data_IF_443463999973
#
_entry.id   IF_443463999973
#
_cell.length_a   1.000
_cell.length_b   1.000
_cell.length_c   1.000
_cell.angle_alpha   90.00
_cell.angle_beta   90.00
_cell.angle_gamma   90.00
#
_symmetry.space_group_name_H-M   'P 1'
#
loop_
_entity.id
_entity.type
_entity.pdbx_description
1 polymer ?
#
# COMPACT_ATOMS: atom_id res chain seq x y z
N UNK A 1 -10.16 -1.54 -19.38
CA UNK A 1 -9.16 -0.51 -18.83
C UNK A 1 -10.28 0.33 -18.30
N UNK A 2 -9.42 0.95 -17.32
CA UNK A 2 -9.63 2.31 -16.47
C UNK A 2 -8.57 2.88 -16.70
N UNK A 3 -8.98 4.62 -16.34
CA UNK A 3 -7.43 5.35 -16.48
C UNK A 3 -8.18 6.27 -15.43
N UNK A 4 -6.93 6.44 -14.12
CA UNK A 4 -7.38 7.42 -12.95
C UNK A 4 -5.63 7.99 -13.05
N UNK A 5 -6.10 9.42 -12.43
CA UNK A 5 -4.84 10.08 -12.40
C UNK A 5 -4.50 10.34 -10.66
N UNK A 6 -3.14 10.54 -10.29
CA UNK A 6 -3.08 11.26 -8.98
C UNK A 6 -1.71 12.13 -9.18
N UNK A 7 -1.67 13.22 -7.93
CA UNK A 7 -0.76 14.47 -8.35
C UNK A 7 -1.51 15.68 -8.87
N UNK A 8 -1.23 16.56 -8.31
CA UNK A 8 -1.46 18.16 -9.03
C UNK A 8 0.20 18.72 -9.86
N UNK A 9 -0.47 19.43 -10.70
CA UNK A 9 0.05 19.83 -11.64
C UNK A 9 1.79 19.31 -12.55
N UNK A 10 2.55 19.43 -12.24
CA UNK A 10 3.51 18.32 -12.84
C UNK A 10 3.87 17.54 -12.03
N UNK A 11 3.53 17.29 -11.11
CA UNK A 11 3.69 15.97 -10.45
C UNK A 11 2.30 14.86 -10.97
N UNK A 12 1.57 15.25 -11.68
CA UNK A 12 0.67 14.64 -11.92
C UNK A 12 0.83 13.89 -13.00
N UNK A 13 0.47 11.95 -12.96
CA UNK A 13 0.89 11.10 -13.03
C UNK A 13 -0.42 9.96 -13.57
N UNK A 14 -0.50 9.09 -14.24
CA UNK A 14 -1.37 8.52 -15.19
C UNK A 14 -1.49 6.80 -14.06
N UNK A 15 -2.57 6.70 -13.95
CA UNK A 15 -2.82 5.42 -13.54
C UNK A 15 -4.01 4.23 -13.97
N UNK A 16 -3.45 3.18 -15.00
CA UNK A 16 -4.02 2.27 -15.57
C UNK A 16 -4.38 1.17 -14.88
N UNK A 17 -5.77 0.46 -14.87
CA UNK A 17 -5.71 -1.03 -13.92
C UNK A 17 -6.67 -1.56 -15.11
N UNK A 18 -6.32 -3.10 -15.33
CA UNK A 18 -6.61 -3.74 -16.45
C UNK A 18 -7.16 -5.13 -15.32
N UNK A 19 -7.70 -5.63 -15.97
CA UNK A 19 -8.01 -7.22 -15.90
C UNK A 19 -7.33 -8.13 -16.67
N UNK A 20 -6.76 -8.12 -17.30
CA UNK A 20 -6.16 -8.69 -18.56
C UNK A 20 -4.63 -8.64 -18.42
N UNK A 21 -3.69 -9.07 -19.12
CA UNK A 21 -2.25 -9.05 -19.38
C UNK A 21 -2.22 -7.29 -19.79
N UNK A 22 -0.61 -6.67 -19.39
CA UNK A 22 -0.86 -5.70 -19.81
C UNK A 22 -0.51 -4.96 -21.27
N UNK A 23 -1.46 -4.00 -21.69
CA UNK A 23 -1.43 -3.72 -22.72
C UNK A 23 0.09 -3.11 -23.06
N UNK A 24 0.57 -3.69 -24.37
CA UNK A 24 1.58 -3.35 -24.84
C UNK A 24 2.16 -1.99 -25.19
N UNK A 25 0.70 -1.18 -25.48
CA UNK A 25 1.04 0.14 -26.13
C UNK A 25 1.01 0.99 -25.26
N UNK A 26 0.37 0.92 -23.79
CA UNK A 26 0.26 1.91 -23.11
C UNK A 26 1.83 1.57 -22.19
N UNK A 27 2.62 0.76 -21.99
CA UNK A 27 3.90 0.70 -21.74
C UNK A 27 4.35 1.65 -22.71
N UNK A 28 4.67 1.16 -23.97
CA UNK A 28 5.87 2.02 -24.64
C UNK A 28 5.27 3.36 -25.25
N UNK A 29 4.13 3.68 -24.97
CA UNK A 29 3.89 5.26 -24.75
C UNK A 29 5.11 5.99 -23.67
N UNK A 30 5.71 5.46 -22.63
CA UNK A 30 6.46 5.90 -21.52
C UNK A 30 8.03 5.75 -22.02
N UNK A 31 8.20 5.24 -22.65
CA UNK A 31 9.88 4.54 -23.15
C UNK A 31 9.93 4.94 -24.33
N UNK A 32 11.20 5.87 -24.61
CA UNK A 32 11.65 6.25 -25.81
C UNK A 32 11.99 4.91 -26.63
N UNK A 33 12.09 5.25 -27.54
CA UNK A 33 12.97 3.45 -28.60
C UNK A 33 13.81 3.27 -28.27
N UNK A 34 15.04 4.88 -28.02
CA UNK A 34 16.57 4.89 -27.72
C UNK A 34 16.65 4.64 -26.01
N UNK A 35 16.46 4.67 -24.87
CA UNK A 35 16.28 4.50 -23.39
C UNK A 35 16.36 3.20 -23.33
N UNK A 36 17.13 3.10 -22.41
CA UNK A 36 17.59 1.97 -21.57
C UNK A 36 16.41 1.63 -20.71
N UNK A 37 16.12 0.37 -20.51
CA UNK A 37 15.75 0.12 -19.63
C UNK A 37 15.71 -1.20 -18.42
N UNK A 38 16.06 -0.45 -17.36
CA UNK A 38 16.30 -1.31 -15.99
C UNK A 38 14.98 -2.00 -14.90
N UNK A 39 14.44 -3.26 -15.42
CA UNK A 39 13.53 -3.92 -15.15
C UNK A 39 14.15 -3.81 -13.26
N UNK A 40 13.35 -3.57 -12.36
CA UNK A 40 13.59 -4.32 -10.82
C UNK A 40 12.51 -5.15 -10.65
N UNK A 41 13.02 -6.14 -9.89
CA UNK A 41 12.04 -7.31 -9.95
C UNK A 41 12.52 -7.47 -8.40
N UNK A 42 11.56 -8.88 -7.82
CA UNK A 42 12.23 -9.64 -6.52
C UNK A 42 11.61 -11.29 -7.30
N UNK A 43 13.03 -12.20 -6.21
CA UNK A 43 12.42 -13.42 -6.43
C UNK A 43 11.41 -13.75 -6.27
N UNK A 44 9.98 -13.33 -5.84
CA UNK A 44 8.81 -13.86 -5.65
C UNK A 44 8.12 -13.33 -6.72
N UNK A 45 8.45 -12.97 -7.63
CA UNK A 45 7.92 -12.30 -9.20
C UNK A 45 7.94 -13.51 -10.07
N UNK A 46 7.16 -14.74 -10.42
CA UNK A 46 7.62 -15.67 -11.56
C UNK A 46 8.22 -15.28 -12.36
N UNK A 47 8.76 -15.91 -12.82
CA UNK A 47 9.90 -16.11 -14.11
C UNK A 47 9.24 -15.54 -15.20
N UNK A 48 8.26 -16.48 -15.57
CA UNK A 48 6.95 -16.26 -16.34
C UNK A 48 6.54 -14.70 -16.90
N UNK A 49 6.16 -14.24 -15.79
CA UNK A 49 5.76 -12.52 -15.76
C UNK A 49 7.44 -11.64 -16.50
N UNK A 50 8.19 -11.82 -15.66
CA UNK A 50 9.55 -11.17 -15.74
C UNK A 50 9.75 -11.21 -17.48
N UNK A 51 9.57 -12.47 -18.45
CA UNK A 51 10.12 -13.02 -19.66
C UNK A 51 8.60 -12.03 -20.06
N UNK A 52 7.57 -12.46 -20.17
CA UNK A 52 6.55 -11.15 -20.85
C UNK A 52 6.42 -9.66 -20.94
N UNK A 53 6.86 -9.44 -19.60
CA UNK A 53 7.30 -7.89 -19.53
C UNK A 53 8.84 -7.79 -20.18
N UNK A 54 9.54 -8.05 -20.42
CA UNK A 54 10.72 -7.55 -21.34
C UNK A 54 10.49 -8.07 -22.41
N UNK A 55 9.13 -8.96 -23.17
CA UNK A 55 8.96 -9.36 -24.54
C UNK A 55 8.16 -8.09 -24.70
N UNK A 56 7.46 -7.52 -23.73
CA UNK A 56 5.77 -6.16 -24.00
C UNK A 56 7.11 -5.10 -24.19
N UNK A 57 8.58 -4.52 -24.10
CA UNK A 57 8.95 -3.71 -23.86
C UNK A 57 9.83 -3.88 -25.29
N UNK A 58 9.75 -2.83 -26.19
CA UNK A 58 10.09 -2.46 -27.59
C UNK A 58 11.36 -2.06 -27.64
N UNK A 59 12.08 -2.25 -27.05
CA UNK A 59 13.50 -2.13 -26.79
C UNK A 59 14.28 -2.78 -26.78
N UNK A 60 15.52 -2.75 -27.26
CA UNK A 60 16.71 -3.97 -27.25
C UNK A 60 17.52 -3.76 -26.06
N UNK A 61 17.37 -2.63 -25.63
CA UNK A 61 18.41 -2.59 -24.28
C UNK A 61 17.20 -3.19 -22.97
N UNK A 62 17.05 -3.89 -23.00
CA UNK A 62 16.26 -4.61 -21.76
C UNK A 62 16.95 -5.14 -20.35
N UNK A 63 17.26 -4.68 -19.26
CA UNK A 63 17.96 -5.00 -18.39
C UNK A 63 17.38 -5.43 -17.28
N UNK A 64 17.87 -6.45 -16.57
CA UNK A 64 16.57 -6.95 -15.09
C UNK A 64 18.06 -6.52 -14.14
N UNK A 65 17.33 -6.16 -13.23
CA UNK A 65 17.80 -6.83 -11.79
C UNK A 65 17.11 -7.21 -10.37
N UNK A 66 17.46 -8.23 -10.17
CA UNK A 66 16.80 -8.73 -9.32
C UNK A 66 16.85 -8.90 -7.73
N UNK A 67 16.29 -8.62 -6.72
CA UNK A 67 16.53 -8.61 -5.74
C UNK A 67 16.36 -9.67 -4.80
N UNK A 68 16.54 -10.35 -3.41
CA UNK A 68 15.21 -11.21 -2.86
C UNK A 68 14.48 -10.92 -2.43
N UNK A 69 13.48 -11.45 -2.43
CA UNK A 69 12.10 -11.03 -1.72
C UNK A 69 12.15 -10.90 -0.52
N UNK A 70 11.05 -9.99 0.00
CA UNK A 70 10.65 -9.21 1.34
C UNK A 70 11.75 -8.42 1.70
N UNK A 71 10.92 -7.47 2.88
CA UNK A 71 11.34 -6.12 3.63
C UNK A 71 12.64 -6.09 3.85
N UNK A 72 13.49 -7.27 3.93
CA UNK A 72 14.94 -6.97 4.22
C UNK A 72 15.19 -6.33 2.91
N UNK A 73 14.85 -7.01 2.10
CA UNK A 73 15.78 -6.14 1.40
C UNK A 73 15.23 -5.01 0.05
N UNK A 74 14.83 -4.16 1.61
CA UNK A 74 14.48 -2.53 1.37
C UNK A 74 15.94 -2.27 2.17
N UNK A 75 17.08 -1.81 1.32
CA UNK A 75 18.17 -1.82 2.22
C UNK A 75 19.14 -1.29 1.60
N UNK A 76 19.92 -0.23 1.77
CA UNK A 76 21.00 0.35 1.74
C UNK A 76 22.19 -0.44 0.15
N UNK A 77 22.15 -1.75 0.73
CA UNK A 77 22.86 -2.76 -0.22
C UNK A 77 22.48 -3.00 -1.14
N UNK A 78 21.04 -3.21 -1.33
CA UNK A 78 20.48 -3.40 -2.67
C UNK A 78 20.55 -2.17 -3.07
N UNK A 79 20.44 -0.70 -2.38
CA UNK A 79 19.61 0.40 -2.88
C UNK A 79 21.22 0.69 -3.95
N UNK A 80 22.24 0.62 -3.38
CA UNK A 80 23.69 0.74 -3.58
C UNK A 80 23.75 -0.22 -5.27
N UNK A 81 23.80 -1.65 -5.05
CA UNK A 81 23.60 -2.58 -6.09
C UNK A 81 22.88 -1.86 -7.11
N UNK A 82 21.83 -1.23 -7.23
CA UNK A 82 20.46 -0.34 -8.43
C UNK A 82 21.28 0.46 -9.08
N UNK A 83 22.13 1.07 -7.93
CA UNK A 83 23.05 2.59 -8.62
C UNK A 83 23.75 2.25 -9.64
N UNK A 84 24.72 0.72 -8.91
CA UNK A 84 25.92 0.33 -9.07
C UNK A 84 25.65 -0.15 -10.81
N UNK A 85 24.44 -0.77 -10.64
CA UNK A 85 24.08 -1.07 -11.96
C UNK A 85 23.68 -0.23 -13.14
N UNK A 86 23.25 0.45 -12.59
CA UNK A 86 22.75 1.76 -13.37
C UNK A 86 23.63 2.48 -13.83
N UNK A 87 25.05 2.89 -13.27
CA UNK A 87 26.55 3.04 -13.59
C UNK A 87 27.37 2.55 -14.62
N UNK A 88 27.28 1.17 -14.54
CA UNK A 88 28.07 0.32 -14.73
C UNK A 88 27.29 -0.02 -16.02
N UNK A 89 26.50 0.19 -16.44
CA UNK A 89 25.26 0.13 -18.07
C UNK A 89 25.25 1.53 -19.05
N UNK A 90 25.82 2.33 -17.46
CA UNK A 90 26.05 3.73 -18.45
C UNK A 90 24.31 4.50 -18.98
N UNK A 91 23.43 4.26 -17.83
CA UNK A 91 22.37 4.98 -17.91
C UNK A 91 22.31 6.25 -17.87
N UNK A 92 21.41 7.34 -18.43
CA UNK A 92 21.22 8.47 -18.44
C UNK A 92 20.00 9.09 -18.15
N UNK A 93 20.01 10.71 -18.06
CA UNK A 93 18.56 10.68 -17.75
C UNK A 93 17.47 10.35 -18.70
N UNK A 94 17.26 10.49 -19.81
CA UNK A 94 16.59 9.33 -20.90
C UNK A 94 15.82 8.18 -20.44
N UNK A 95 16.59 7.58 -19.62
CA UNK A 95 16.53 6.35 -19.20
C UNK A 95 15.57 5.77 -18.41
N UNK A 96 15.18 5.12 -18.02
CA UNK A 96 14.33 4.67 -17.31
C UNK A 96 14.15 3.51 -16.56
N UNK A 97 13.58 3.16 -15.17
CA UNK A 97 13.42 1.76 -14.52
C UNK A 97 11.98 1.53 -14.65
N UNK A 98 11.78 0.42 -14.85
CA UNK A 98 10.82 -0.32 -14.22
C UNK A 98 10.72 -1.64 -13.07
N UNK A 99 9.66 -0.89 -11.91
CA UNK A 99 9.62 -1.43 -10.69
C UNK A 99 8.50 -2.30 -10.91
N UNK A 100 8.49 -3.59 -11.19
CA UNK A 100 8.06 -5.06 -10.94
C UNK A 100 7.73 -5.45 -10.22
N UNK A 101 7.38 -5.58 -9.33
CA UNK A 101 7.16 -6.11 -7.58
C UNK A 101 6.22 -5.59 -7.05
N UNK A 102 6.16 -6.03 -5.46
CA UNK A 102 5.31 -5.78 -4.76
C UNK A 102 5.96 -4.23 -4.05
N UNK A 103 5.29 -3.97 -2.55
CA UNK A 103 5.61 -1.98 -2.23
C UNK A 103 7.07 -2.45 -1.87
N UNK A 104 7.86 -3.24 -1.71
CA UNK A 104 9.52 -3.33 -1.13
C UNK A 104 10.01 -2.89 -2.59
N UNK A 105 9.53 -3.63 -3.81
CA UNK A 105 10.19 -3.01 -5.03
C UNK A 105 9.74 -1.77 -5.58
N UNK A 106 8.78 -1.51 -5.49
CA UNK A 106 8.46 0.02 -5.75
C UNK A 106 8.96 1.26 -5.29
N UNK A 107 9.35 1.01 -4.04
CA UNK A 107 10.07 1.76 -3.02
C UNK A 107 11.59 1.81 -3.19
N UNK A 108 12.38 0.92 -3.31
CA UNK A 108 13.72 1.11 -3.82
C UNK A 108 14.08 1.54 -5.02
N UNK A 109 13.40 0.97 -5.97
CA UNK A 109 13.40 1.11 -7.02
C UNK A 109 12.81 2.60 -7.98
N UNK A 110 11.85 3.19 -6.72
CA UNK A 110 11.49 4.57 -7.04
C UNK A 110 12.56 5.50 -6.50
N UNK A 111 12.86 5.19 -4.93
CA UNK A 111 14.44 6.10 -4.57
C UNK A 111 15.64 6.13 -5.37
N UNK A 112 15.97 4.89 -6.00
CA UNK A 112 16.93 4.77 -6.69
C UNK A 112 16.75 6.09 -7.92
N UNK A 113 15.53 5.73 -8.79
CA UNK A 113 15.14 6.65 -9.66
C UNK A 113 15.25 8.02 -9.26
N UNK A 114 14.94 8.51 -7.67
CA UNK A 114 14.73 9.75 -7.46
C UNK A 114 15.99 10.49 -7.47
N UNK A 115 17.03 9.49 -7.39
CA UNK A 115 18.32 10.35 -6.31
C UNK A 115 19.86 10.10 -7.83
N UNK A 116 19.11 8.54 -8.37
CA UNK A 116 19.90 8.68 -9.74
C UNK A 116 20.07 9.98 -10.75
N UNK A 117 21.36 10.19 -10.98
CA UNK A 117 21.51 11.53 -12.07
C UNK A 117 20.66 12.92 -11.42
N UNK A 118 20.06 13.05 -10.06
CA UNK A 118 19.09 13.96 -9.63
C UNK A 118 17.69 13.56 -9.49
N UNK A 119 17.55 12.72 -10.88
CA UNK A 119 15.79 12.04 -10.81
C UNK A 119 16.04 11.43 -12.20
N UNK A 120 15.68 10.36 -12.38
CA UNK A 120 15.41 9.68 -13.86
C UNK A 120 13.70 9.01 -13.72
N UNK A 121 13.18 8.78 -15.00
CA UNK A 121 11.92 8.50 -14.91
C UNK A 121 12.10 7.32 -14.15
N UNK A 122 10.75 6.59 -14.02
CA UNK A 122 10.56 5.38 -13.60
C UNK A 122 9.10 4.66 -13.65
N UNK A 123 8.70 4.16 -14.19
CA UNK A 123 7.17 3.21 -13.88
C UNK A 123 7.03 1.91 -12.74
N UNK A 124 6.17 1.94 -12.30
CA UNK A 124 5.55 0.84 -11.49
C UNK A 124 4.52 0.01 -12.22
N UNK A 125 5.01 -0.94 -12.06
CA UNK A 125 4.35 -2.27 -12.34
C UNK A 125 4.02 -2.97 -11.02
N UNK A 126 2.87 -2.98 -10.22
CA UNK A 126 2.76 -3.68 -8.72
C UNK A 126 2.10 -4.93 -8.99
N UNK A 127 2.84 -5.47 -7.98
CA UNK A 127 2.11 -7.40 -8.81
C UNK A 127 1.65 -7.90 -6.66
N UNK A 128 1.36 -7.34 -6.05
CA UNK A 128 1.00 -7.51 -4.86
C UNK A 128 -0.48 -7.02 -4.97
N UNK A 129 -1.66 -7.66 -4.38
CA UNK A 129 -3.10 -6.27 -3.75
C UNK A 129 -2.41 -4.99 -3.20
N UNK A 130 -1.79 -5.49 -2.39
CA UNK A 130 -0.72 -4.50 -1.29
C UNK A 130 -0.96 -2.63 -2.25
N UNK A 131 0.09 -3.60 -3.12
CA UNK A 131 0.91 -2.39 -4.19
C UNK A 131 -0.07 -1.61 -4.96
N UNK A 132 -0.89 -2.60 -5.40
CA UNK A 132 -1.79 -2.02 -6.33
C UNK A 132 -2.88 -1.32 -5.81
N UNK A 133 -3.33 -1.44 -4.55
CA UNK A 133 -3.88 -0.78 -3.35
C UNK A 133 -3.91 0.40 -2.90
N UNK A 134 -2.49 0.45 -2.55
CA UNK A 134 -1.69 1.62 -1.89
C UNK A 134 -0.72 1.57 -1.55
N UNK A 135 0.36 1.15 -1.82
CA UNK A 135 2.01 1.37 -2.02
C UNK A 135 2.36 2.37 -3.35
N UNK A 136 1.78 2.02 -4.42
CA UNK A 136 2.24 2.84 -5.87
C UNK A 136 1.26 3.95 -6.23
N UNK A 137 0.79 4.33 -4.97
CA UNK A 137 -0.06 5.80 -5.44
C UNK A 137 0.81 6.55 -3.70
N UNK A 138 0.90 7.62 -4.16
CA UNK A 138 1.10 8.49 -3.45
C UNK A 138 2.90 8.85 -3.41
N UNK A 139 3.70 8.43 -4.32
CA UNK A 139 4.85 9.19 -4.73
C UNK A 139 5.84 8.53 -3.25
N UNK A 140 5.66 8.40 -2.29
CA UNK A 140 6.57 7.47 -0.93
C UNK A 140 6.89 6.45 -1.90
N UNK A 141 8.69 6.63 -1.54
CA UNK A 141 9.99 5.86 -1.86
C UNK A 141 10.66 5.92 -1.12
N UNK A 142 11.42 4.82 -0.31
CA UNK A 142 12.09 4.59 0.92
C UNK A 142 12.89 3.60 1.28
N UNK A 143 13.99 3.26 1.62
CA UNK A 143 14.69 2.43 2.35
C UNK A 143 14.81 2.00 3.73
N UNK A 144 14.73 0.74 4.00
CA UNK A 144 14.87 0.74 5.44
C UNK A 144 16.55 0.87 6.03
N UNK A 145 16.25 1.42 7.01
CA UNK A 145 17.82 1.03 7.97
C UNK A 145 18.15 0.93 9.59
N UNK A 146 18.78 0.35 10.02
CA UNK A 146 18.71 -0.25 11.50
C UNK A 146 18.04 0.77 12.65
N UNK A 147 17.83 1.89 12.20
CA UNK A 147 17.38 2.58 13.53
C UNK A 147 15.31 2.63 12.78
N UNK A 148 15.31 2.07 11.80
CA UNK A 148 13.57 1.85 11.83
C UNK A 148 13.31 1.85 10.14
N UNK A 149 12.23 1.78 9.82
CA UNK A 149 11.51 1.73 8.38
C UNK A 149 11.11 2.50 7.99
N UNK A 150 11.35 2.96 6.35
CA UNK A 150 10.98 3.84 5.76
C UNK A 150 11.97 5.29 6.27
N UNK A 151 12.74 5.61 6.87
CA UNK A 151 13.80 6.56 7.49
C UNK A 151 14.43 7.47 6.40
N UNK A 152 15.00 6.71 5.70
CA UNK A 152 15.58 6.97 4.46
C UNK A 152 14.74 7.14 2.85
N UNK A 153 14.24 8.57 2.13
CA UNK A 153 13.37 8.03 0.94
C UNK A 153 12.84 9.54 0.49
N UNK A 154 12.44 9.70 -0.65
CA UNK A 154 12.03 10.94 -1.13
C UNK A 154 10.34 10.80 -1.57
N UNK A 155 9.53 11.47 -1.68
CA UNK A 155 8.64 11.85 -2.42
C UNK A 155 9.06 12.02 -4.22
N UNK A 156 8.66 10.82 -4.69
CA UNK A 156 9.02 10.55 -5.96
C UNK A 156 7.58 9.97 -6.90
N UNK A 157 6.96 10.71 -7.80
CA UNK A 157 5.84 9.94 -8.43
C UNK A 157 6.45 9.35 -9.60
N UNK A 158 5.61 8.05 -9.86
CA UNK A 158 6.66 7.60 -11.37
C UNK A 158 5.60 8.33 -12.53
N UNK A 159 6.36 7.75 -13.74
CA UNK A 159 5.54 8.46 -15.11
C UNK A 159 4.37 7.89 -15.23
N UNK A 160 3.80 6.24 -14.44
CA UNK A 160 3.09 5.95 -15.07
C UNK A 160 2.78 4.63 -13.98
N UNK A 161 1.67 4.63 -13.49
CA UNK A 161 1.50 3.05 -12.62
C UNK A 161 0.50 2.03 -13.84
N UNK A 162 0.99 0.63 -14.07
CA UNK A 162 0.59 0.32 -14.68
C UNK A 162 -0.17 -1.47 -13.74
N UNK A 163 -1.34 -0.93 -13.61
CA UNK A 163 -2.10 -2.50 -12.86
C UNK A 163 -2.75 -3.35 -13.33
N UNK A 164 -2.52 -4.61 -13.18
CA UNK A 164 -3.52 -5.72 -13.95
C UNK A 164 -4.10 -6.63 -12.52
N UNK A 165 -4.87 -7.37 -12.78
CA UNK A 165 -5.31 -8.16 -11.63
C UNK A 165 -4.82 -9.72 -12.00
N UNK A 166 -3.97 -9.55 -13.51
CA UNK A 166 -3.73 -11.19 -13.18
C UNK A 166 -2.73 -11.44 -12.34
N UNK A 167 -1.94 -10.75 -12.07
CA UNK A 167 -0.73 -10.95 -11.40
C UNK A 167 -1.05 -11.04 -9.68
N UNK A 168 -2.18 -11.09 -9.99
CA UNK A 168 -2.30 -11.51 -7.81
C UNK A 168 -3.29 -13.27 -8.39
N UNK A 169 -3.24 -13.91 -9.02
CA UNK A 169 -3.31 -15.18 -9.80
C UNK A 169 -2.49 -16.02 -8.77
N UNK A 170 -1.06 -15.65 -9.14
CA UNK A 170 -0.20 -16.82 -8.04
C UNK A 170 0.63 -15.80 -7.13
N UNK A 171 -0.40 -14.98 -6.43
CA UNK A 171 0.24 -14.19 -4.73
C UNK A 171 -0.13 -15.25 -3.78
N UNK A 172 0.81 -15.36 -2.93
CA UNK A 172 0.16 -16.03 -1.92
C UNK A 172 -0.83 -15.75 -1.10
N UNK A 173 -1.73 -16.47 -0.45
CA UNK A 173 -3.32 -16.32 0.40
C UNK A 173 -2.65 -15.40 1.37
N UNK A 174 -1.46 -15.37 2.16
CA UNK A 174 -0.79 -14.47 3.12
C UNK A 174 -1.01 -13.03 2.79
N UNK A 175 -0.66 -12.90 1.57
CA UNK A 175 -0.02 -11.57 0.64
C UNK A 175 -1.50 -10.72 -0.36
N UNK A 176 -2.44 -11.84 -0.24
CA UNK A 176 -3.72 -11.72 -1.01
C UNK A 176 -4.27 -11.14 0.48
N UNK A 177 -4.52 -11.51 1.77
CA UNK A 177 -5.12 -11.08 2.51
C UNK A 177 -4.52 -10.08 3.04
N UNK A 178 -3.40 -9.81 3.22
CA UNK A 178 -2.60 -8.47 3.64
C UNK A 178 -2.93 -7.18 2.71
N UNK A 179 -2.86 -7.35 1.13
CA UNK A 179 -3.50 -6.38 0.66
C UNK A 179 -5.41 -6.09 0.70
N UNK A 180 -5.85 -7.22 1.08
CA UNK A 180 -7.46 -6.97 1.55
C UNK A 180 -7.73 -5.87 2.81
N UNK A 181 -6.88 -5.94 3.73
CA UNK A 181 -6.76 -5.52 4.86
C UNK A 181 -6.38 -3.82 4.49
N UNK A 182 -6.06 -3.43 3.16
CA UNK A 182 -6.22 -2.47 3.33
C UNK A 182 -7.23 -1.86 2.24
N UNK A 183 -7.77 -2.80 1.35
CA UNK A 183 -8.73 -2.36 0.70
C UNK A 183 -10.14 -2.23 1.64
N UNK A 184 -10.39 -2.78 2.58
CA UNK A 184 -11.46 -2.70 3.75
C UNK A 184 -11.08 -1.14 4.88
N UNK A 185 -9.52 -1.25 4.32
CA UNK A 185 -9.69 0.67 5.05
C UNK A 185 -10.48 1.45 4.40
N UNK A 186 -10.15 1.44 3.13
CA UNK A 186 -10.36 2.48 1.79
C UNK A 186 -11.85 2.26 2.26
N UNK A 187 -12.77 1.33 2.14
CA UNK A 187 -14.32 0.99 2.36
C UNK A 187 -14.70 1.95 3.53
N UNK A 188 -13.97 1.62 4.89
CA UNK A 188 -14.53 2.68 6.14
C UNK A 188 -13.75 4.49 5.85
N UNK A 189 -12.89 4.62 4.90
CA UNK A 189 -12.72 6.12 4.86
C UNK A 189 -13.55 7.00 4.35
N UNK A 190 -14.35 6.55 3.84
CA UNK A 190 -15.89 7.76 3.11
C UNK A 190 -15.85 7.07 1.38
N UNK A 191 -15.84 5.91 1.63
CA UNK A 191 -16.17 5.34 0.11
C UNK A 191 -17.59 4.10 0.41
N UNK A 192 -18.42 4.48 0.24
CA UNK A 192 -20.19 3.90 0.53
C UNK A 192 -19.85 2.80 -1.11
N UNK A 193 -19.64 3.27 -1.78
CA UNK A 193 -19.29 2.90 -2.84
C UNK A 193 -18.69 0.87 -3.05
N UNK A 194 -17.59 1.33 -2.59
CA UNK A 194 -16.41 0.22 -1.97
C UNK A 194 -17.07 -0.40 -1.08
N UNK A 195 -17.51 -0.22 -0.11
CA UNK A 195 -18.08 -0.99 0.85
C UNK A 195 -19.21 -1.62 0.50
N UNK A 196 -20.69 -1.25 -0.02
CA UNK A 196 -21.40 -1.76 -0.75
C UNK A 196 -20.76 -2.93 -1.53
N UNK A 197 -19.87 -2.93 -2.60
CA UNK A 197 -19.05 -3.79 -3.74
C UNK A 197 -18.16 -4.94 -2.29
N UNK A 198 -18.25 -4.78 -1.61
CA UNK A 198 -17.52 -5.82 -0.76
C UNK A 198 -18.21 -7.14 -0.16
N UNK A 199 -19.38 -5.68 0.29
CA UNK A 199 -20.56 -7.00 1.19
C UNK A 199 -21.50 -7.74 -0.13
N UNK A 200 -21.73 -7.06 -1.48
CA UNK A 200 -22.23 -7.84 -2.35
C UNK A 200 -21.29 -9.10 -3.25
N UNK A 201 -20.17 -8.92 -3.12
CA UNK A 201 -19.53 -9.93 -3.90
C UNK A 201 -18.17 -10.64 -2.95
N UNK A 202 -18.01 -10.61 -1.52
CA UNK A 202 -17.73 -11.19 -0.47
C UNK A 202 -16.75 -12.22 -1.10
N UNK A 203 -17.67 -13.35 -1.55
CA UNK A 203 -17.25 -14.53 -2.12
C UNK A 203 -16.40 -14.58 -3.34
N UNK A 204 -16.57 -13.98 -4.25
CA UNK A 204 -16.01 -13.20 -5.57
C UNK A 204 -14.37 -12.92 -5.02
N UNK A 205 -14.47 -12.25 -4.15
CA UNK A 205 -13.12 -11.41 -3.54
C UNK A 205 -12.48 -12.63 -3.31
N UNK A 206 -13.30 -13.47 -2.33
CA UNK A 206 -12.68 -14.80 -1.83
C UNK A 206 -11.42 -15.51 -2.67
N UNK A 207 -12.54 -15.67 -4.16
CA UNK A 207 -12.14 -16.47 -5.11
C UNK A 207 -11.30 -15.47 -5.71
N UNK A 208 -10.91 -14.58 -5.76
CA UNK A 208 -10.14 -13.90 -6.73
C UNK A 208 -10.56 -13.27 -8.12
N UNK A 209 -12.18 -13.21 -8.32
CA UNK A 209 -12.47 -12.77 -9.66
C UNK A 209 -12.10 -11.65 -9.97
N UNK A 210 -11.29 -11.99 -11.40
CA UNK A 210 -10.68 -10.54 -11.53
C UNK A 210 -11.43 -9.57 -12.27
N UNK A 211 -12.73 -9.34 -12.49
CA UNK A 211 -13.73 -8.85 -12.65
C UNK A 211 -14.08 -7.38 -11.37
N UNK A 212 -14.25 -8.27 -10.29
CA UNK A 212 -14.79 -8.04 -9.49
C UNK A 212 -12.97 -7.39 -8.29
N UNK A 213 -12.21 -8.12 -8.39
CA UNK A 213 -10.62 -7.45 -7.95
C UNK A 213 -10.73 -5.96 -8.48
N UNK A 214 -10.44 -5.63 -9.88
CA UNK A 214 -10.34 -4.26 -10.70
C UNK A 214 -11.24 -3.48 -10.26
N UNK A 215 -12.57 -4.15 -10.19
CA UNK A 215 -13.44 -2.81 -9.17
C UNK A 215 -13.33 -2.28 -8.48
N UNK A 216 -13.04 -3.32 -7.00
CA UNK A 216 -12.33 -2.88 -5.86
C UNK A 216 -10.88 -2.28 -5.76
N UNK A 217 -9.77 -2.44 -6.82
CA UNK A 217 -8.97 -1.85 -6.55
C UNK A 217 -8.93 -0.72 -7.16
N UNK A 218 -9.76 0.18 -8.84
CA UNK A 218 -10.64 1.05 -8.68
C UNK A 218 -10.61 1.76 -7.65
N UNK A 219 -11.89 1.81 -6.78
CA UNK A 219 -12.69 2.62 -5.79
C UNK A 219 -11.20 2.63 -4.62
N UNK A 220 -10.30 1.58 -4.71
CA UNK A 220 -9.91 2.12 -3.00
C UNK A 220 -8.48 2.71 -3.86
N UNK A 221 -8.08 2.91 -5.64
CA UNK A 221 -7.13 3.99 -5.76
C UNK A 221 -8.11 5.48 -6.23
N UNK A 222 -9.29 5.06 -6.35
CA UNK A 222 -10.15 6.74 -6.54
C UNK A 222 -9.83 7.45 -4.50
N UNK A 223 -10.00 6.71 -3.76
CA UNK A 223 -10.18 6.90 -2.17
C UNK A 223 -8.82 7.65 -2.43
N UNK A 224 -7.76 6.70 -2.56
CA UNK A 224 -6.31 7.18 -1.72
C UNK A 224 -6.07 8.40 -2.87
N UNK A 225 -6.44 8.56 -4.04
CA UNK A 225 -5.74 9.15 -4.80
C UNK A 225 -6.30 10.56 -4.65
N UNK A 226 -7.61 10.76 -4.25
CA UNK A 226 -8.50 11.95 -4.09
C UNK A 226 -7.31 12.51 -2.52
N UNK A 227 -7.74 11.88 -1.64
CA UNK A 227 -7.09 12.26 -0.65
C UNK A 227 -5.05 12.57 -0.64
N UNK A 228 -4.34 11.63 -1.31
CA UNK A 228 -3.16 12.22 -1.49
C UNK A 228 -3.18 13.58 -2.37
N UNK A 229 -4.09 13.30 -3.71
CA UNK A 229 -3.80 14.69 -4.20
C UNK A 229 -4.08 16.03 -3.57
N UNK A 230 -5.21 15.49 -2.07
CA UNK A 230 -5.04 17.17 -1.34
C UNK A 230 -3.59 17.39 -0.51
N UNK A 231 -3.54 16.24 -0.32
CA UNK A 231 -2.32 16.35 0.73
C UNK A 231 -0.93 15.41 0.22
N UNK A 232 -0.28 16.05 -0.46
CA UNK A 232 0.74 15.07 -0.78
C UNK A 232 1.74 14.51 0.13
N UNK A 233 2.39 16.07 1.08
CA UNK A 233 3.30 15.61 2.10
C UNK A 233 2.56 14.83 3.39
N UNK A 234 1.27 14.63 3.34
CA UNK A 234 1.05 13.74 5.12
C UNK A 234 0.78 15.09 6.03
N UNK A 235 0.67 16.76 6.04
CA UNK A 235 0.63 17.18 6.88
C UNK A 235 -0.80 17.67 7.57
N UNK A 236 -1.92 16.76 6.85
CA UNK A 236 -3.39 17.30 7.37
C UNK A 236 -4.16 16.07 7.22
N UNK A 237 -5.17 16.14 6.12
CA UNK A 237 -5.94 15.38 5.89
C UNK A 237 -5.60 13.82 5.46
N UNK A 238 -4.46 13.30 4.91
CA UNK A 238 -3.91 12.19 4.81
C UNK A 238 -3.42 11.68 5.53
N UNK A 239 -3.58 12.08 7.31
CA UNK A 239 -3.72 11.28 8.36
C UNK A 239 -4.95 10.04 8.20
N UNK A 240 -6.07 10.47 7.59
CA UNK A 240 -7.12 9.29 8.06
C UNK A 240 -6.98 7.68 7.06
N UNK A 241 -6.24 7.82 6.34
CA UNK A 241 -5.42 6.43 5.67
C UNK A 241 -4.72 5.70 6.93
N UNK A 242 -4.22 6.34 7.59
CA UNK A 242 -4.09 5.66 9.09
C UNK A 242 -5.24 4.88 9.95
N UNK A 243 -6.36 4.43 9.63
CA UNK A 243 -7.30 4.06 10.26
C UNK A 243 -6.34 2.59 10.47
N UNK A 244 -6.69 2.19 11.82
CA UNK A 244 -6.35 0.85 12.55
C UNK A 244 -4.88 1.06 12.26
N UNK A 245 -4.17 1.84 12.01
CA UNK A 245 -2.62 2.02 11.26
C UNK A 245 -2.39 1.88 13.68
N UNK A 246 -2.49 2.70 13.95
CA UNK A 246 -1.75 2.87 15.54
C UNK A 246 -1.72 1.94 16.17
N UNK A 247 -2.89 1.07 15.98
CA UNK A 247 -3.23 -0.63 16.71
C UNK A 247 -2.16 -1.55 16.04
N UNK A 248 -2.93 -1.50 14.71
CA UNK A 248 -1.66 -2.57 13.88
C UNK A 248 -0.60 -2.31 13.84
N UNK A 249 -0.16 -0.85 14.24
CA UNK A 249 1.99 -1.07 13.76
C UNK A 249 2.38 -1.20 15.37
N UNK A 250 1.90 -1.49 16.42
CA UNK A 250 2.16 -1.92 17.74
C UNK A 250 1.95 -3.42 17.64
N UNK A 251 1.36 -3.80 17.38
CA UNK A 251 0.40 -5.22 17.00
C UNK A 251 2.25 -5.84 16.11
N UNK A 252 2.03 -5.28 15.57
CA UNK A 252 3.73 -5.60 14.39
C UNK A 252 4.69 -5.74 15.43
N UNK A 253 5.06 -4.34 15.82
CA UNK A 253 6.49 -3.99 17.22
C UNK A 253 5.90 -5.12 17.98
N UNK A 254 5.15 -5.55 18.66
CA UNK A 254 4.84 -6.29 19.84
C UNK A 254 5.29 -7.72 19.14
N UNK A 255 4.88 -8.02 17.74
CA UNK A 255 5.56 -9.43 17.35
C UNK A 255 6.94 -9.28 16.48
N UNK A 256 7.28 -8.64 16.73
CA UNK A 256 8.57 -8.10 16.11
C UNK A 256 8.49 -8.40 14.43
N UNK A 257 7.10 -7.90 14.07
CA UNK A 257 7.24 -8.02 12.18
C UNK A 257 6.83 -9.38 11.96
N UNK A 258 6.77 -11.03 12.53
CA UNK A 258 6.78 -11.97 12.17
C UNK A 258 5.94 -12.78 12.22
N UNK A 259 4.87 -12.67 12.88
CA UNK A 259 3.80 -13.32 13.12
C UNK A 259 2.37 -13.31 12.22
N UNK A 260 2.10 -11.54 11.93
CA UNK A 260 1.35 -11.21 10.98
C UNK A 260 1.95 -10.21 9.88
N UNK A 261 1.00 -10.09 8.67
CA UNK A 261 1.75 -9.56 7.79
C UNK A 261 0.99 -7.96 7.87
N UNK A 262 1.41 -7.18 7.11
CA UNK A 262 1.12 -6.02 7.56
C UNK A 262 -0.94 -5.73 7.71
N UNK A 263 -1.15 -6.19 7.13
CA UNK A 263 -2.82 -5.72 6.27
C UNK A 263 -3.45 -6.52 7.54
N UNK A 264 -2.83 -7.51 7.94
CA UNK A 264 -3.53 -8.57 9.07
C UNK A 264 -3.44 -8.10 10.47
N UNK A 265 -2.17 -7.41 10.65
CA UNK A 265 -2.15 -6.19 11.77
C UNK A 265 -3.07 -5.13 11.88
N UNK A 266 -3.22 -3.94 10.47
CA UNK A 266 -4.14 -3.08 10.38
C UNK A 266 -5.47 -3.74 10.50
N UNK A 267 -6.03 -4.76 9.89
CA UNK A 267 -7.71 -5.43 10.10
C UNK A 267 -7.66 -5.26 11.54
N UNK A 268 -6.95 -5.67 12.61
CA UNK A 268 -7.18 -6.17 13.92
C UNK A 268 -7.14 -4.90 14.64
N UNK A 269 -6.18 -3.84 14.10
CA UNK A 269 -5.97 -2.31 14.27
C UNK A 269 -7.42 -1.64 14.26
N UNK A 270 -7.98 -1.82 13.09
CA UNK A 270 -9.34 -1.74 12.73
C UNK A 270 -10.36 -2.06 13.43
N UNK A 271 -10.27 -2.95 13.82
CA UNK A 271 -11.04 -3.62 14.76
C UNK A 271 -11.39 -2.57 16.26
N UNK A 272 -10.36 -2.85 16.81
CA UNK A 272 -9.78 -1.75 18.14
C UNK A 272 -10.41 -0.51 17.75
N UNK A 273 -10.02 0.42 16.74
CA UNK A 273 -10.05 1.82 16.78
C UNK A 273 -11.67 1.60 16.33
N UNK A 274 -12.86 0.76 15.80
CA UNK A 274 -13.96 0.72 15.75
C UNK A 274 -14.62 0.62 17.12
N UNK A 275 -14.18 0.05 17.82
CA UNK A 275 -14.58 -0.21 19.45
C UNK A 275 -14.78 1.06 20.20
N UNK A 276 -13.25 1.64 20.05
CA UNK A 276 -13.51 2.72 20.18
C UNK A 276 -14.15 3.66 20.20
N UNK A 277 -14.39 3.74 18.84
CA UNK A 277 -15.24 4.49 18.62
C UNK A 277 -16.82 4.60 18.70
N UNK A 278 -17.39 3.28 19.46
CA UNK A 278 -17.97 2.73 19.55
C UNK A 278 -18.09 3.43 20.74
N UNK A 279 -17.25 3.39 21.52
CA UNK A 279 -17.22 3.49 23.32
C UNK A 279 -17.46 5.09 23.70
N UNK A 280 -16.82 5.56 22.50
CA UNK A 280 -16.40 7.49 22.33
C UNK A 280 -18.30 7.62 21.51
N UNK A 281 -19.09 6.66 21.74
CA UNK A 281 -20.59 7.03 21.19
C UNK A 281 -20.19 7.82 19.60
N UNK A 282 -19.37 7.54 18.96
CA UNK A 282 -19.05 7.96 17.63
C UNK A 282 -20.22 7.00 16.57
N UNK A 283 -20.13 5.99 17.25
CA UNK A 283 -21.07 4.78 16.01
C UNK A 283 -21.92 3.81 16.99
N UNK A 284 -23.10 3.63 16.43
CA UNK A 284 -24.01 2.74 17.59
C UNK A 284 -23.14 1.38 17.01
N UNK A 285 -23.78 0.50 18.07
CA UNK A 285 -23.37 -1.12 18.08
C UNK A 285 -23.94 -1.88 17.21
N UNK A 286 -24.71 -1.69 16.33
CA UNK A 286 -24.92 -2.42 15.12
C UNK A 286 -23.70 -1.66 13.67
N UNK A 287 -23.43 -0.23 13.80
CA UNK A 287 -22.50 -0.35 12.80
C UNK A 287 -21.20 -0.84 12.99
N UNK A 288 -20.70 -1.29 14.55
CA UNK A 288 -19.90 -1.67 14.93
C UNK A 288 -19.92 -3.28 14.49
N UNK A 289 -21.16 -3.68 14.42
CA UNK A 289 -21.57 -5.10 14.39
C UNK A 289 -20.99 -5.49 12.63
N UNK A 290 -21.88 -4.57 11.70
CA UNK A 290 -21.38 -4.25 10.55
C UNK A 290 -20.23 -4.13 10.04
N UNK A 291 -19.15 -3.41 10.92
CA UNK A 291 -17.89 -3.31 10.34
C UNK A 291 -17.12 -4.56 10.65
N UNK A 292 -17.22 -5.28 11.85
CA UNK A 292 -16.89 -6.63 11.92
C UNK A 292 -16.99 -7.60 10.66
N UNK A 293 -18.40 -7.56 10.50
CA UNK A 293 -19.06 -8.99 9.86
C UNK A 293 -18.34 -8.68 8.18
N UNK A 294 -18.41 -7.23 8.30
CA UNK A 294 -17.73 -6.68 6.26
C UNK A 294 -16.42 -7.46 6.56
N UNK A 295 -15.34 -7.60 7.27
CA UNK A 295 -13.62 -7.72 7.73
C UNK A 295 -14.22 -9.12 8.09
N UNK A 296 -14.94 -9.72 8.08
CA UNK A 296 -15.20 -10.98 8.12
C UNK A 296 -15.14 -11.81 7.24
N UNK A 297 -16.46 -11.20 6.33
CA UNK A 297 -17.46 -11.94 4.82
C UNK A 297 -16.21 -11.79 3.80
N UNK A 298 -15.14 -11.37 4.21
CA UNK A 298 -13.90 -11.80 3.39
C UNK A 298 -12.68 -12.15 3.47
N UNK A 299 -12.57 -12.78 4.44
CA UNK A 299 -11.96 -14.12 5.25
C UNK A 299 -10.72 -13.29 5.67
N UNK A 300 -10.77 -12.42 6.20
CA UNK A 300 -9.71 -11.44 7.52
C UNK A 300 -10.25 -12.29 8.62
N UNK A 301 -8.68 -12.05 9.58
CA UNK A 301 -9.34 -11.78 10.96
C UNK A 301 -9.81 -10.95 11.66
N UNK A 302 -11.07 -11.17 12.37
CA UNK A 302 -11.15 -9.80 13.47
C UNK A 302 -10.87 -9.97 15.37
N UNK A 303 -10.62 -11.15 15.24
CA UNK A 303 -10.14 -12.06 16.88
C UNK A 303 -8.99 -11.20 17.10
N UNK A 304 -8.94 -9.98 17.79
CA UNK A 304 -7.53 -9.70 18.61
C UNK A 304 -7.26 -10.06 20.06
N UNK A 305 -8.36 -10.96 20.73
CA UNK A 305 -8.00 -11.35 21.98
C UNK A 305 -6.61 -11.45 22.81
N UNK A 306 -6.05 -12.55 22.02
CA UNK A 306 -4.49 -12.84 21.90
C UNK A 306 -3.50 -11.33 22.33
N UNK A 307 -3.79 -9.97 22.18
CA UNK A 307 -3.09 -9.14 22.80
C UNK A 307 -3.77 -7.51 23.32
N UNK A 308 -3.03 -7.80 24.57
CA UNK A 308 -3.44 -6.65 25.45
C UNK A 308 -3.20 -5.95 25.51
N UNK A 309 -3.88 -4.57 26.41
CA UNK A 309 -3.10 -3.42 25.91
C UNK A 309 -2.06 -3.23 26.97
N UNK A 310 -1.82 -3.74 28.14
CA UNK A 310 -1.26 -3.59 29.21
C UNK A 310 0.13 -3.86 28.08
N UNK A 311 0.16 -5.26 27.09
CA UNK A 311 1.72 -5.18 26.26
C UNK A 311 1.86 -4.38 24.99
N UNK A 312 0.87 -3.51 24.57
CA UNK A 312 0.67 -2.87 23.61
C UNK A 312 0.83 -1.40 24.03
N UNK A 313 0.86 -0.89 25.09
CA UNK A 313 0.93 0.11 25.49
C UNK A 313 1.87 1.46 24.96
N UNK A 314 3.13 0.37 25.81
CA UNK A 314 4.67 1.28 24.99
C UNK A 314 5.13 1.19 23.43
N UNK A 315 4.46 0.21 22.83
CA UNK A 315 4.52 0.66 21.59
C UNK A 315 3.46 1.42 20.71
N UNK A 316 2.32 2.09 21.65
CA UNK A 316 1.22 3.09 21.24
C UNK A 316 1.86 4.26 21.42
N UNK A 317 2.28 4.24 22.27
CA UNK A 317 2.92 5.79 22.82
C UNK A 317 4.24 6.18 22.42
N UNK A 318 4.86 5.48 21.66
CA UNK A 318 5.86 5.35 20.55
C UNK A 318 5.63 5.89 19.35
N UNK A 319 4.49 5.46 18.85
CA UNK A 319 4.07 5.79 17.41
C UNK A 319 4.33 7.31 17.36
N UNK A 320 4.78 7.57 16.22
CA UNK A 320 5.60 8.90 15.38
C UNK A 320 3.97 10.10 15.43
N UNK A 321 3.27 9.59 16.00
CA UNK A 321 1.81 10.50 15.89
C UNK A 321 1.50 10.90 16.74
N UNK A 322 2.44 11.23 17.88
CA UNK A 322 2.62 12.11 19.04
C UNK A 322 3.03 13.11 18.13
N UNK A 323 2.12 14.39 17.73
CA UNK A 323 2.22 15.61 18.04
C UNK A 323 2.22 16.57 19.02
N UNK A 324 3.03 17.17 19.33
CA UNK A 324 2.88 17.94 20.53
C UNK A 324 2.86 17.03 22.04
N UNK A 325 3.24 16.00 22.24
CA UNK A 325 3.19 14.94 22.85
C UNK A 325 1.57 14.43 23.58
N UNK A 326 0.47 14.85 22.45
CA UNK A 326 -0.66 14.24 22.43
C UNK A 326 -0.94 12.72 21.72
N UNK A 327 -1.56 11.77 21.89
CA UNK A 327 -1.84 10.76 21.24
C UNK A 327 -3.01 10.97 20.23
N UNK A 328 -2.67 10.98 19.17
CA UNK A 328 -3.98 11.05 17.86
C UNK A 328 -4.27 9.76 17.52
N UNK A 329 -5.64 9.70 17.06
CA UNK A 329 -6.26 8.38 16.95
C UNK A 329 -6.68 8.69 16.08
N UNK A 330 -7.17 7.74 14.64
CA UNK A 330 -8.40 7.62 13.57
C UNK A 330 -9.59 6.73 13.93
N UNK A 331 -10.22 7.88 14.38
CA UNK A 331 -11.77 7.04 14.57
C UNK A 331 -12.78 6.74 13.11
N UNK A 332 -13.98 6.59 13.73
CA UNK A 332 -14.86 6.17 12.73
C UNK A 332 -16.30 6.87 13.03
N UNK A 333 -16.96 7.81 12.23
CA UNK A 333 -18.28 8.39 12.74
C UNK A 333 -19.27 7.42 12.45
N UNK A 334 -20.66 7.71 12.76
CA UNK A 334 -22.11 7.22 12.12
C UNK A 334 -22.27 7.12 10.30
N UNK A 335 -21.68 8.03 9.89
CA UNK A 335 -21.43 8.24 8.52
C UNK A 335 -20.47 7.20 7.82
N UNK A 336 -19.87 6.46 8.71
CA UNK A 336 -18.72 5.54 8.16
C UNK A 336 -17.35 6.63 7.49
N UNK A 337 -17.08 7.63 7.99
CA UNK A 337 -16.34 8.52 7.58
C UNK A 337 -15.07 8.72 8.67
N UNK A 338 -13.98 8.22 8.37
CA UNK A 338 -12.73 8.65 9.50
C UNK A 338 -12.21 9.83 9.40
N UNK A 339 -11.73 9.80 10.82
CA UNK A 339 -11.52 11.98 11.51
C UNK A 339 -10.31 11.24 12.34
N UNK A 340 -9.68 12.45 12.39
CA UNK A 340 -8.17 12.60 13.29
C UNK A 340 -8.94 12.98 14.62
N UNK A 341 -8.70 12.47 15.99
CA UNK A 341 -9.08 12.97 16.94
C UNK A 341 -7.84 12.95 18.16
N UNK A 342 -7.52 13.95 19.13
CA UNK A 342 -6.82 13.75 20.46
C UNK A 342 -7.80 13.59 21.60
N UNK A 343 -9.10 13.68 21.26
CA UNK A 343 -9.94 14.00 21.98
C UNK A 343 -11.21 12.69 22.57
N UNK A 344 -10.13 11.94 23.82
CA UNK A 344 -11.31 10.49 23.64
C UNK A 344 -10.36 9.95 25.07
N UNK A 345 -11.69 9.24 26.09
CA UNK A 345 -11.25 8.75 26.98
C UNK A 345 -10.10 7.53 27.27
N UNK A 346 -8.90 7.48 27.42
CA UNK A 346 -8.14 6.31 27.48
C UNK A 346 -8.38 4.93 28.51
N UNK A 347 -9.85 5.11 29.17
CA UNK A 347 -10.41 3.90 29.84
C UNK A 347 -11.05 3.31 28.55
N UNK A 348 -11.86 4.10 27.07
CA UNK A 348 -12.41 3.58 26.01
C UNK A 348 -11.03 2.59 25.08
N UNK A 349 -10.46 3.54 25.18
CA UNK A 349 -8.99 2.05 24.50
C UNK A 349 -8.91 1.17 25.55
N UNK A 350 -8.46 0.81 27.31
CA UNK A 350 -8.73 -0.44 27.57
C UNK A 350 -9.76 -1.12 27.74
N UNK A 351 -10.74 -0.64 27.21
CA UNK A 351 -12.11 -1.42 27.25
C UNK A 351 -12.22 -2.05 25.38
N UNK A 352 -11.88 -1.28 24.71
CA UNK A 352 -12.10 -1.89 23.50
C UNK A 352 -11.23 -3.45 23.07
N UNK A 353 -10.02 -3.46 24.15
CA UNK A 353 -9.14 -4.50 24.58
C UNK A 353 -9.79 -5.61 24.98
N UNK A 354 -11.06 -5.29 25.72
CA UNK A 354 -11.28 -6.41 26.86
C UNK A 354 -12.44 -7.42 25.58
N UNK A 355 -12.45 -8.92 25.33
CA UNK A 355 -13.28 -9.19 24.52
C UNK A 355 -14.80 -9.72 25.33
#
# INVERSE_FOLDING_TARGET
MVELYAGKGPSRYKICITDNVLPKNQLNKYIDRKAKVLIVTDSGVPKTYIKNLKQTIRNSSVHIHEIKNGEKAKSFKNYQQILKKLIDLKFSRTDLIVAFGGGVVGDIAGFSASTFLRGIGYIQIPTTLLSQVDSSVGGKTAINVPEGKNLVGAFYNPKLVLISTVYLKTLSEKEYKSGLGEVIKYAFIDNKKLRNLIEKNSQKITQRDNKILKDIIEESIKTKSKIVTKDEKESGIRAILNFGHTFGHAIEARTRYKKLSHGAAITLGMVIASKISFFEGHIKDYQLENIINLIASIGLDTDHSSYKYSELKKYIMNDKKIADGKLNLIMINENYKAFKTDKFDLNNIKKAFKV
#
